data_IF_626521159376
#
_entry.id   IF_626521159376
#
_cell.length_a   1.000
_cell.length_b   1.000
_cell.length_c   1.000
_cell.angle_alpha   90.00
_cell.angle_beta   90.00
_cell.angle_gamma   90.00
#
_symmetry.space_group_name_H-M   'P 1'
#
loop_
_entity.id
_entity.type
_entity.pdbx_description
1 polymer ?
#
# COMPACT_ATOMS: atom_id res chain seq x y z
N UNK A 1 25.33 -15.00 1.40
CA UNK A 1 23.85 -15.63 0.98
C UNK A 1 23.19 -14.24 0.86
N UNK A 2 22.26 -14.36 0.13
CA UNK A 2 21.02 -13.42 0.27
C UNK A 2 19.40 -14.21 1.14
N UNK A 3 19.31 -13.61 2.09
CA UNK A 3 17.87 -14.22 3.40
C UNK A 3 16.41 -14.57 2.24
N UNK A 4 16.06 -15.66 2.48
CA UNK A 4 14.83 -15.67 1.97
C UNK A 4 14.08 -14.57 2.40
N UNK A 5 12.82 -14.57 1.18
CA UNK A 5 11.92 -13.55 1.33
C UNK A 5 10.78 -14.09 1.37
N UNK A 6 9.67 -14.22 1.99
CA UNK A 6 8.59 -15.02 1.97
C UNK A 6 6.93 -13.46 2.31
N UNK A 7 6.23 -14.18 1.34
CA UNK A 7 4.60 -13.48 1.83
C UNK A 7 4.28 -14.73 2.74
N UNK A 8 3.45 -14.59 3.65
CA UNK A 8 2.08 -15.47 4.39
C UNK A 8 1.11 -14.65 4.63
N UNK A 9 -0.29 -15.63 4.63
CA UNK A 9 -1.06 -15.03 5.02
C UNK A 9 -1.31 -14.59 6.75
N UNK A 10 -2.40 -13.12 6.48
CA UNK A 10 -2.94 -12.90 7.65
C UNK A 10 -3.90 -13.73 8.04
N UNK A 11 -3.78 -14.62 9.33
CA UNK A 11 -5.01 -15.08 10.02
C UNK A 11 -5.20 -15.36 11.44
N UNK A 12 -6.04 -15.67 11.82
CA UNK A 12 -6.62 -15.59 13.11
C UNK A 12 -5.40 -16.32 14.45
N UNK A 13 -4.61 -16.72 13.67
CA UNK A 13 -3.58 -17.44 14.48
C UNK A 13 -2.39 -16.25 14.77
N UNK A 14 -2.38 -15.77 13.73
CA UNK A 14 -1.08 -14.73 13.85
C UNK A 14 -1.75 -13.55 13.72
N UNK A 15 -2.64 -12.96 13.73
CA UNK A 15 -2.72 -11.55 13.87
C UNK A 15 -2.75 -10.60 14.72
N UNK A 16 -2.13 -10.97 16.45
CA UNK A 16 -1.58 -10.50 17.09
C UNK A 16 0.03 -10.61 16.72
N UNK A 17 0.40 -11.02 15.95
CA UNK A 17 1.88 -10.32 15.71
C UNK A 17 1.83 -9.47 14.52
N UNK A 18 0.37 -9.15 14.08
CA UNK A 18 0.71 -8.29 13.04
C UNK A 18 0.16 -7.10 13.82
N UNK A 19 -0.33 -7.07 14.77
CA UNK A 19 -0.66 -5.97 15.12
C UNK A 19 0.37 -5.31 16.29
N UNK A 20 1.32 -6.17 16.88
CA UNK A 20 2.72 -5.77 17.02
C UNK A 20 3.44 -5.15 16.16
N UNK A 21 3.83 -6.35 14.96
CA UNK A 21 4.26 -5.26 13.63
C UNK A 21 3.84 -3.66 13.51
N UNK A 22 2.57 -3.56 13.61
CA UNK A 22 2.16 -2.73 13.25
C UNK A 22 2.57 -1.14 13.92
N UNK A 23 3.01 -1.73 15.36
CA UNK A 23 2.93 -1.02 16.61
C UNK A 23 4.22 -0.91 17.02
N UNK A 24 5.07 -1.25 16.40
CA UNK A 24 6.68 -0.82 16.44
C UNK A 24 6.92 0.01 14.87
N UNK A 25 6.06 0.01 14.14
CA UNK A 25 6.52 0.13 12.33
C UNK A 25 6.15 1.71 12.18
N UNK A 26 4.79 2.05 12.68
CA UNK A 26 3.90 2.56 12.58
C UNK A 26 4.02 4.00 13.42
N UNK A 27 3.52 5.43 13.50
CA UNK A 27 3.61 5.98 14.41
C UNK A 27 1.88 6.16 14.77
N UNK A 28 1.45 5.71 14.31
CA UNK A 28 -0.06 5.78 14.97
C UNK A 28 -0.52 3.80 15.13
N UNK A 29 -1.55 4.28 15.76
CA UNK A 29 -2.51 3.11 16.46
C UNK A 29 -3.52 2.74 15.89
N UNK A 30 -4.13 1.30 15.10
CA UNK A 30 -5.29 1.40 14.86
C UNK A 30 -5.49 0.49 15.35
N UNK A 31 -7.31 0.48 15.29
CA UNK A 31 -8.28 -0.02 16.23
C UNK A 31 -8.48 -1.59 16.01
N UNK A 32 -9.10 -2.14 16.79
CA UNK A 32 -9.69 -3.27 16.63
C UNK A 32 -10.78 -3.79 15.25
N UNK A 33 -11.69 -2.72 14.88
CA UNK A 33 -12.03 -2.74 13.50
C UNK A 33 -10.85 -3.15 12.53
N UNK A 34 -9.92 -2.35 12.03
CA UNK A 34 -8.84 -2.77 11.50
C UNK A 34 -8.76 -3.69 11.21
N UNK A 35 -7.82 -4.34 12.51
CA UNK A 35 -7.97 -5.97 12.44
C UNK A 35 -8.94 -7.24 12.35
N UNK A 36 -10.20 -6.91 12.21
CA UNK A 36 -11.40 -7.59 12.19
C UNK A 36 -11.12 -7.51 10.72
N UNK A 37 -11.16 -6.32 9.72
CA UNK A 37 -11.69 -6.04 8.63
C UNK A 37 -10.62 -6.83 8.01
N UNK A 38 -9.15 -6.55 7.95
CA UNK A 38 -7.90 -7.35 7.92
C UNK A 38 -7.78 -8.88 7.55
N UNK A 39 -8.95 -9.22 8.73
CA UNK A 39 -8.89 -10.96 8.57
C UNK A 39 -9.99 -11.75 7.13
N UNK A 40 -10.47 -10.18 6.86
CA UNK A 40 -11.25 -10.24 5.87
C UNK A 40 -11.26 -10.57 3.89
N UNK A 41 -10.25 -9.50 3.88
CA UNK A 41 -9.60 -9.08 2.53
C UNK A 41 -9.02 -9.89 1.54
N UNK A 42 -8.75 -11.37 2.46
CA UNK A 42 -7.46 -12.62 1.73
C UNK A 42 -6.48 -11.84 1.08
N UNK A 43 -6.01 -12.06 0.00
CA UNK A 43 -4.68 -11.63 -0.46
C UNK A 43 -4.29 -10.32 -0.43
N UNK A 44 -5.02 -9.30 -0.41
CA UNK A 44 -4.65 -7.72 0.14
C UNK A 44 -3.78 -7.88 1.49
N UNK A 45 -3.89 -8.84 2.24
CA UNK A 45 -3.24 -8.72 3.55
C UNK A 45 -2.15 -9.90 3.71
N UNK A 46 -0.90 -9.03 3.63
CA UNK A 46 -0.28 -10.30 3.77
C UNK A 46 0.94 -9.81 4.84
N UNK A 47 1.64 -10.96 5.83
CA UNK A 47 2.71 -10.82 6.83
C UNK A 47 4.05 -10.96 5.58
N UNK A 48 5.19 -10.29 5.64
CA UNK A 48 6.39 -10.20 5.61
C UNK A 48 7.22 -11.37 6.52
N UNK A 49 7.54 -12.12 5.49
CA UNK A 49 8.86 -13.14 6.02
C UNK A 49 10.12 -12.59 5.94
N UNK A 50 11.48 -12.47 6.62
CA UNK A 50 13.00 -13.19 6.40
C UNK A 50 13.46 -14.09 7.25
N UNK A 51 13.90 -15.07 6.51
CA UNK A 51 14.30 -16.24 7.13
C UNK A 51 13.29 -16.92 8.30
N UNK A 52 12.22 -16.85 7.98
CA UNK A 52 10.91 -17.65 8.50
C UNK A 52 10.74 -16.70 9.50
N UNK A 53 10.94 -15.04 9.99
CA UNK A 53 10.63 -14.34 11.09
C UNK A 53 10.00 -12.99 9.96
N UNK A 54 8.80 -13.21 10.71
CA UNK A 54 7.55 -11.66 10.48
C UNK A 54 8.63 -11.46 10.56
N UNK A 55 8.55 -10.13 9.56
CA UNK A 55 9.81 -8.82 10.10
C UNK A 55 8.91 -7.69 9.58
N UNK A 56 7.68 -7.78 8.53
CA UNK A 56 6.89 -6.62 8.34
C UNK A 56 5.77 -7.19 7.17
N UNK A 57 4.62 -5.91 6.94
CA UNK A 57 3.44 -6.64 6.68
C UNK A 57 2.60 -5.35 5.61
N UNK A 58 1.78 -5.56 4.80
CA UNK A 58 0.73 -5.16 4.07
C UNK A 58 -0.26 -5.89 4.44
N UNK A 59 -1.52 -4.31 4.57
CA UNK A 59 -2.78 -4.25 4.45
C UNK A 59 -3.41 -3.65 4.01
N UNK A 60 -4.07 -3.72 2.80
CA UNK A 60 -4.74 -2.89 1.76
C UNK A 60 -6.59 -2.85 1.98
N UNK A 61 -7.10 -2.56 1.06
CA UNK A 61 -8.26 -2.13 1.18
C UNK A 61 -8.99 -1.55 -0.29
N UNK A 62 -10.19 -2.18 -0.75
CA UNK A 62 -11.05 -1.55 -1.91
C UNK A 62 -11.62 -0.20 -1.09
N UNK A 63 -11.37 0.76 -1.79
CA UNK A 63 -12.22 1.95 -1.63
C UNK A 63 -12.79 2.52 -3.15
N UNK A 64 -14.41 2.74 -2.68
CA UNK A 64 -15.20 3.15 -3.83
C UNK A 64 -15.01 4.26 -3.35
N UNK A 65 -14.36 5.62 -3.87
CA UNK A 65 -14.70 6.77 -3.75
C UNK A 65 -14.22 7.32 -4.61
N UNK A 66 -15.02 8.82 -4.87
CA UNK A 66 -14.79 9.52 -6.32
C UNK A 66 -15.28 8.77 -7.90
N UNK A 67 -16.19 8.51 -7.50
CA UNK A 67 -16.50 7.33 -8.76
C UNK A 67 -15.82 6.66 -9.30
N UNK A 68 -14.64 6.19 -9.02
CA UNK A 68 -13.44 5.44 -9.23
C UNK A 68 -13.26 3.85 -7.84
N UNK A 69 -13.09 2.51 -8.13
CA UNK A 69 -12.56 1.69 -7.66
C UNK A 69 -11.36 1.64 -7.32
N UNK A 70 -10.74 2.02 -5.97
CA UNK A 70 -9.13 2.10 -6.16
C UNK A 70 -9.02 1.13 -4.97
N UNK A 71 -7.53 0.90 -4.97
CA UNK A 71 -6.91 0.38 -3.71
C UNK A 71 -6.08 1.20 -2.83
N UNK A 72 -6.39 1.48 -1.83
CA UNK A 72 -6.12 1.95 -0.79
C UNK A 72 -4.86 0.95 0.29
N UNK A 73 -3.56 1.26 0.12
CA UNK A 73 -2.36 1.07 0.91
C UNK A 73 -2.49 1.10 2.31
N UNK A 74 -3.46 0.29 3.52
CA UNK A 74 -3.43 1.11 4.80
C UNK A 74 -2.70 1.16 5.43
N UNK A 75 -1.29 0.12 5.38
CA UNK A 75 -0.18 -0.06 5.86
C UNK A 75 0.73 -1.04 5.14
N UNK A 76 2.18 -0.46 4.77
CA UNK A 76 2.94 -1.44 4.26
C UNK A 76 4.46 -0.49 4.85
N UNK A 77 5.04 -1.70 5.65
CA UNK A 77 6.58 -1.25 6.08
C UNK A 77 6.60 -2.71 6.90
N UNK A 78 8.24 -2.33 7.24
CA UNK A 78 8.96 -3.51 8.04
C UNK A 78 9.83 -2.77 9.12
N UNK A 79 10.35 -3.57 10.17
CA UNK A 79 11.17 -3.13 10.73
C UNK A 79 12.47 -3.04 10.46
N UNK A 80 12.85 -2.18 11.12
CA UNK A 80 14.12 -1.07 10.77
C UNK A 80 15.35 -1.58 10.33
N UNK A 81 15.57 -2.90 11.32
CA UNK A 81 16.86 -3.40 10.61
C UNK A 81 16.86 -4.47 9.39
N UNK A 82 15.53 -4.57 8.86
CA UNK A 82 15.15 -5.27 7.72
C UNK A 82 14.89 -4.31 6.58
N UNK A 83 15.22 -3.15 6.95
CA UNK A 83 14.89 -2.45 5.66
C UNK A 83 15.32 -2.38 4.71
N UNK A 84 15.66 -2.02 3.14
CA UNK A 84 16.83 -2.29 1.89
C UNK A 84 17.12 -3.36 1.45
N UNK A 85 16.73 -4.13 2.36
CA UNK A 85 16.60 -5.97 1.65
C UNK A 85 15.60 -6.16 0.63
N UNK A 86 14.64 -5.85 -0.03
CA UNK A 86 13.83 -5.65 -0.90
C UNK A 86 12.67 -6.23 -0.31
N UNK A 87 12.41 -6.24 0.94
CA UNK A 87 11.02 -6.99 2.05
C UNK A 87 9.93 -5.67 0.92
N UNK A 88 9.88 -4.51 1.16
CA UNK A 88 9.09 -3.46 0.72
C UNK A 88 8.76 -4.03 -0.89
N UNK A 89 9.51 -4.01 -1.53
CA UNK A 89 8.98 -4.43 -3.29
C UNK A 89 8.31 -5.56 -3.33
N UNK A 90 8.86 -6.51 -2.54
CA UNK A 90 8.14 -7.63 -2.50
C UNK A 90 6.19 -8.03 -2.04
N UNK A 91 6.48 -6.88 -0.99
CA UNK A 91 4.95 -6.65 -0.27
C UNK A 91 4.20 -5.42 -1.98
N UNK A 92 4.56 -4.71 -2.14
CA UNK A 92 3.95 -3.38 -2.79
C UNK A 92 3.68 -4.43 -4.29
N UNK A 93 4.78 -5.36 -5.22
CA UNK A 93 4.68 -5.72 -5.99
C UNK A 93 3.63 -7.12 -5.88
N UNK A 94 3.17 -7.88 -5.14
CA UNK A 94 2.26 -8.20 -4.73
C UNK A 94 1.05 -7.56 -4.84
N UNK A 95 1.20 -6.71 -4.44
CA UNK A 95 -0.35 -5.91 -4.67
C UNK A 95 -0.40 -4.94 -5.60
N UNK A 96 0.51 -4.77 -6.31
CA UNK A 96 0.11 -4.21 -8.05
C UNK A 96 0.22 -5.50 -8.95
N UNK A 97 0.26 -6.94 -8.62
CA UNK A 97 0.11 -8.08 -9.08
C UNK A 97 -1.42 -8.24 -9.58
N UNK A 98 -2.28 -7.77 -7.68
CA UNK A 98 -3.75 -8.49 -7.78
C UNK A 98 -4.47 -7.36 -8.33
N UNK A 99 -3.65 -6.09 -7.98
CA UNK A 99 -4.59 -4.83 -9.10
C UNK A 99 -4.42 -5.35 -10.52
N UNK A 100 -3.67 -5.60 -11.54
CA UNK A 100 -3.22 -6.17 -12.73
C UNK A 100 -3.75 -7.27 -12.83
N UNK A 101 -4.22 -8.12 -12.18
CA UNK A 101 -4.89 -9.55 -12.44
C UNK A 101 -5.85 -9.37 -12.53
N UNK A 102 -7.17 -8.30 -11.72
CA UNK A 102 -8.52 -7.63 -11.36
C UNK A 102 -8.67 -7.32 -12.74
N UNK A 103 -7.59 -6.03 -13.22
CA UNK A 103 -7.95 -5.56 -14.10
C UNK A 103 -9.28 -4.03 -14.00
N UNK A 104 -9.59 -3.98 -12.84
CA UNK A 104 -11.04 -3.15 -12.76
C UNK A 104 -10.45 -1.77 -11.82
N UNK A 105 -9.41 -1.66 -11.14
CA UNK A 105 -8.93 -0.43 -10.45
C UNK A 105 -8.73 0.38 -11.13
N UNK A 106 -8.81 1.38 -11.29
CA UNK A 106 -8.81 2.84 -11.67
C UNK A 106 -7.40 3.55 -11.08
N UNK A 107 -6.76 2.98 -9.55
CA UNK A 107 -5.70 3.71 -9.24
C UNK A 107 -5.47 2.99 -8.06
N UNK A 108 -4.07 2.88 -7.21
CA UNK A 108 -3.60 2.92 -6.35
C UNK A 108 -3.12 3.94 -6.01
N UNK A 109 -3.47 3.72 -4.15
CA UNK A 109 -3.02 5.22 -3.27
C UNK A 109 -2.75 5.15 -1.56
N UNK A 110 -2.13 6.06 -1.24
CA UNK A 110 -1.79 5.48 0.53
C UNK A 110 -1.61 7.34 0.67
N UNK A 111 -1.54 7.24 1.75
CA UNK A 111 -1.34 8.32 2.69
C UNK A 111 0.48 7.96 3.19
N UNK A 112 0.92 9.11 3.34
CA UNK A 112 2.47 9.36 3.94
C UNK A 112 2.29 10.38 4.55
N UNK A 113 3.50 10.52 5.73
CA UNK A 113 3.59 11.66 6.57
C UNK A 113 4.51 12.79 5.58
N UNK A 114 4.55 13.67 5.75
CA UNK A 114 5.63 14.67 4.87
C UNK A 114 7.01 14.80 4.73
N UNK A 115 7.67 14.05 6.46
CA UNK A 115 8.58 13.82 6.61
C UNK A 115 9.19 12.74 6.18
N UNK A 116 8.81 11.63 6.22
CA UNK A 116 8.94 10.32 5.56
C UNK A 116 9.57 10.46 3.94
N UNK A 117 10.72 10.74 3.49
CA UNK A 117 11.43 11.33 2.46
C UNK A 117 11.85 9.43 2.10
N UNK A 118 12.21 8.75 3.23
CA UNK A 118 12.03 7.20 2.46
C UNK A 118 11.50 6.68 2.29
N UNK A 119 10.22 7.10 2.40
CA UNK A 119 9.04 6.23 2.18
C UNK A 119 8.46 7.09 0.86
N UNK A 120 8.45 8.03 1.21
CA UNK A 120 8.25 9.21 -0.52
C UNK A 120 9.13 8.67 -2.20
N UNK A 121 10.49 8.43 -1.52
CA UNK A 121 11.37 8.00 -2.50
C UNK A 121 10.92 6.72 -3.21
N UNK A 122 10.49 5.52 -1.89
CA UNK A 122 10.24 4.20 -2.14
C UNK A 122 9.38 4.38 -3.29
N UNK A 123 8.14 4.76 -3.28
CA UNK A 123 7.06 4.75 -3.64
C UNK A 123 7.34 5.76 -5.39
N UNK A 124 7.84 6.30 -5.29
CA UNK A 124 8.52 6.92 -6.47
C UNK A 124 8.73 6.46 -7.49
N UNK A 125 9.85 5.37 -7.18
CA UNK A 125 10.42 4.50 -7.97
C UNK A 125 9.52 3.05 -8.73
N UNK A 126 8.43 3.28 -8.04
CA UNK A 126 6.92 2.74 -8.58
C UNK A 126 6.32 3.07 -9.03
N UNK A 127 6.78 4.36 -9.48
CA UNK A 127 5.53 5.49 -10.65
C UNK A 127 4.92 6.69 -9.74
N UNK A 128 4.49 5.79 -8.46
CA UNK A 128 3.93 7.02 -7.50
C UNK A 128 4.31 8.16 -7.82
N UNK A 129 3.26 9.26 -7.57
CA UNK A 129 3.03 10.92 -7.89
C UNK A 129 2.59 11.24 -6.32
N UNK A 130 2.45 12.49 -6.05
CA UNK A 130 2.22 13.33 -5.18
C UNK A 130 1.10 13.90 -5.51
N UNK A 131 -0.38 13.37 -5.28
CA UNK A 131 -1.33 14.45 -5.71
C UNK A 131 -1.91 15.21 -5.23
N UNK A 132 -1.61 14.97 -3.62
CA UNK A 132 -2.32 15.88 -3.16
C UNK A 132 -1.54 16.22 -1.76
N UNK A 133 -2.08 17.37 -0.62
CA UNK A 133 -1.28 17.77 0.77
C UNK A 133 -2.28 17.39 1.04
N UNK A 134 -2.60 16.64 2.01
CA UNK A 134 -3.55 17.16 3.61
C UNK A 134 -3.48 17.64 4.86
N UNK A 135 -3.87 18.60 5.00
CA UNK A 135 -3.44 19.36 6.15
C UNK A 135 -3.92 18.57 7.43
N UNK A 136 -3.12 18.89 8.32
CA UNK A 136 -3.74 18.58 9.81
C UNK A 136 -4.54 16.84 9.56
N UNK A 137 -3.61 16.08 8.84
CA UNK A 137 -4.06 14.46 8.25
C UNK A 137 -4.20 13.60 9.70
N UNK A 138 -2.90 13.76 10.43
CA UNK A 138 -2.46 13.05 11.62
C UNK A 138 -2.95 13.63 12.73
N UNK A 139 -3.77 13.44 13.54
CA UNK A 139 -4.02 13.86 14.73
C UNK A 139 -3.31 14.02 16.39
N UNK A 140 -2.15 13.40 16.20
CA UNK A 140 -1.48 13.15 17.48
C UNK A 140 -0.10 13.07 17.35
N UNK A 141 0.71 13.34 16.02
CA UNK A 141 1.99 13.14 15.92
C UNK A 141 2.61 14.28 15.03
N UNK A 142 3.70 14.93 14.85
CA UNK A 142 3.85 16.00 13.82
C UNK A 142 5.07 15.63 13.13
N UNK A 143 5.09 15.92 12.01
CA UNK A 143 4.74 17.10 11.06
C UNK A 143 2.88 16.02 11.34
N UNK A 144 1.94 17.13 11.16
CA UNK A 144 0.64 16.65 11.12
C UNK A 144 0.11 16.03 9.60
N UNK A 145 0.80 16.76 8.59
CA UNK A 145 0.24 17.10 7.20
C UNK A 145 0.87 15.45 6.69
N UNK A 146 -0.05 15.11 5.85
CA UNK A 146 0.00 14.03 4.76
C UNK A 146 0.11 13.84 3.71
N UNK A 147 1.42 13.84 2.31
CA UNK A 147 0.82 13.33 1.21
C UNK A 147 0.08 12.39 0.93
N UNK A 148 -1.03 12.68 -0.38
CA UNK A 148 -1.27 11.10 -1.15
C UNK A 148 -0.58 11.26 -2.37
N UNK A 149 0.10 9.83 -1.83
CA UNK A 149 0.65 9.37 -3.11
C UNK A 149 -0.32 7.91 -4.08
N UNK A 150 -0.49 8.60 -5.24
CA UNK A 150 -1.18 7.85 -6.13
C UNK A 150 -0.12 7.14 -7.49
N UNK A 151 -0.81 5.95 -7.90
CA UNK A 151 -0.55 5.22 -9.15
C UNK A 151 -1.46 4.64 -9.92
N UNK A 152 -1.60 5.98 -11.23
CA UNK A 152 -2.99 4.94 -11.87
C UNK A 152 -2.66 4.18 -12.39
N UNK A 153 -3.59 3.03 -12.64
CA UNK A 153 -3.47 1.80 -13.24
C UNK A 153 -4.53 1.72 -14.88
N UNK A 154 -5.63 2.68 -14.74
CA UNK A 154 -5.76 2.58 -16.45
C UNK A 154 -5.48 4.23 -16.65
N UNK A 155 -5.18 3.84 -18.09
CA UNK A 155 -5.44 5.17 -19.31
C UNK A 155 -5.90 5.62 -18.85
N UNK A 156 -5.90 7.22 -18.77
CA UNK A 156 -6.82 8.22 -18.49
C UNK A 156 -7.96 8.05 -19.70
N UNK A 157 -9.81 7.65 -19.24
CA UNK A 157 -10.72 7.79 -19.81
C UNK A 157 -10.77 9.22 -20.95
N UNK A 158 -10.36 9.33 -22.23
CA UNK A 158 -9.86 10.20 -22.61
C UNK A 158 -9.03 10.46 -24.09
N UNK A 159 -8.46 9.23 -23.89
CA UNK A 159 -7.61 9.00 -25.29
C UNK A 159 -7.98 7.57 -25.96
N UNK A 160 -9.36 7.88 -26.64
CA UNK A 160 -9.80 6.95 -27.73
C UNK A 160 -9.35 7.32 -29.05
N UNK A 161 -8.54 6.86 -29.66
CA UNK A 161 -7.89 6.74 -30.69
C UNK A 161 -8.58 6.69 -32.49
N UNK A 162 -9.66 6.38 -31.97
CA UNK A 162 -10.81 6.26 -32.61
C UNK A 162 -11.93 6.95 -33.61
N UNK A 163 -11.41 8.08 -33.84
CA UNK A 163 -12.18 9.16 -34.20
C UNK A 163 -11.79 10.08 -35.37
N UNK A 164 -10.60 9.30 -36.25
CA UNK A 164 -10.15 10.13 -37.07
C UNK A 164 -9.74 8.92 -38.55
N UNK A 165 -10.85 8.00 -39.35
CA UNK A 165 -11.27 7.79 -40.60
C UNK A 165 -12.28 7.62 -41.43
N UNK A 166 -12.95 8.37 -42.24
CA UNK A 166 -12.27 9.07 -43.73
C UNK A 166 -13.67 10.12 -44.09
N UNK A 167 -14.15 11.14 -44.00
CA UNK A 167 -14.66 11.73 -45.21
C UNK A 167 -13.68 12.21 -45.99
N UNK A 168 -13.71 11.50 -46.91
CA UNK A 168 -13.16 12.33 -48.39
C UNK A 168 -12.30 11.65 -49.05
#
# INVERSE_FOLDING_TARGET
>A
MKGRIELGDVTPHNIKQLKRLNQVIFPVSYNDKFYKDVLEVGELAKLAYFNDIAVGAVCCRVDHSQNQKRLYIMTLGCLAPYRRLGIGTKMLNHVLNICEKDGTFDNIYLHVQISNESAIDFYRKFGFEIIETKKNYYKRIEPADAHVLQKNLKVPSGQNADVQKTDN
#
